data_IF_344083883725
#
_entry.id   IF_344083883725
#
_cell.length_a   1.000
_cell.length_b   1.000
_cell.length_c   1.000
_cell.angle_alpha   90.00
_cell.angle_beta   90.00
_cell.angle_gamma   90.00
#
_symmetry.space_group_name_H-M   'P 1'
#
loop_
_entity.id
_entity.type
_entity.pdbx_description
1 polymer ?
#
# COMPACT_ATOMS: atom_id res chain seq x y z
N UNK A 1 -18.19 7.51 25.96
CA UNK A 1 -17.29 8.35 25.04
C UNK A 1 -16.72 6.80 23.64
N UNK A 2 -17.20 6.80 23.02
CA UNK A 2 -16.74 6.00 22.16
C UNK A 2 -15.41 5.70 22.04
N UNK A 3 -14.69 4.22 21.90
CA UNK A 3 -13.17 4.59 22.16
C UNK A 3 -13.21 4.74 20.27
N UNK A 4 -11.88 5.47 19.66
CA UNK A 4 -12.07 5.84 18.46
C UNK A 4 -11.31 4.77 17.70
N UNK A 5 -11.99 4.16 16.63
CA UNK A 5 -10.92 3.21 15.59
C UNK A 5 -9.71 3.44 15.47
N UNK A 6 -8.76 2.71 15.59
CA UNK A 6 -7.35 2.89 15.79
C UNK A 6 -6.52 1.36 15.11
N UNK A 7 -5.84 1.60 13.71
CA UNK A 7 -4.83 0.31 13.29
C UNK A 7 -3.66 -0.07 14.32
N UNK A 8 -3.65 1.26 15.17
CA UNK A 8 -2.55 0.99 16.29
C UNK A 8 -1.25 2.07 15.91
N UNK A 9 -1.34 2.83 14.76
CA UNK A 9 -0.45 4.10 14.13
C UNK A 9 -1.83 5.10 14.32
N UNK A 10 -2.63 5.07 13.42
CA UNK A 10 -3.16 6.13 13.29
C UNK A 10 -5.09 5.88 13.99
N UNK A 11 -5.37 6.60 13.83
CA UNK A 11 -6.84 6.92 15.00
C UNK A 11 -8.20 7.18 13.78
N UNK A 12 -9.26 6.86 13.64
CA UNK A 12 -10.21 7.88 13.22
C UNK A 12 -10.61 6.37 11.66
N UNK A 13 -11.72 6.54 11.71
CA UNK A 13 -12.55 6.15 10.30
C UNK A 13 -11.76 6.51 8.86
N UNK A 14 -12.33 7.52 9.12
CA UNK A 14 -11.38 8.12 8.01
C UNK A 14 -9.78 7.75 6.99
N UNK A 15 -8.78 7.64 8.18
CA UNK A 15 -7.10 7.42 8.60
C UNK A 15 -7.40 5.86 8.12
N UNK A 16 -8.61 5.07 8.45
CA UNK A 16 -8.45 4.04 8.39
C UNK A 16 -8.78 3.63 6.78
N UNK A 17 -9.90 4.50 5.90
CA UNK A 17 -10.27 4.02 4.75
C UNK A 17 -8.95 4.86 3.91
N UNK A 18 -8.71 5.85 4.40
CA UNK A 18 -7.54 7.18 3.61
C UNK A 18 -6.19 5.52 2.69
N UNK A 19 -5.91 4.48 2.93
CA UNK A 19 -5.22 3.59 2.47
C UNK A 19 -5.98 2.71 1.05
N UNK A 20 -7.00 2.67 1.26
CA UNK A 20 -8.39 1.71 0.42
C UNK A 20 -8.54 3.16 -0.62
N UNK A 21 -8.82 4.22 -0.04
CA UNK A 21 -9.14 5.27 -1.21
C UNK A 21 -8.11 5.82 -1.82
N UNK A 22 -6.62 5.38 -1.39
CA UNK A 22 -5.32 6.18 -2.04
C UNK A 22 -4.95 5.01 -3.38
N UNK A 23 -5.06 4.03 -2.70
CA UNK A 23 -5.30 2.56 -3.84
C UNK A 23 -5.92 2.64 -4.77
N UNK A 24 -7.33 2.96 -4.39
CA UNK A 24 -8.18 3.25 -5.79
C UNK A 24 -8.01 5.01 -6.56
N UNK A 25 -6.68 5.52 -5.82
CA UNK A 25 -6.44 6.72 -6.48
C UNK A 25 -5.44 6.91 -7.20
N UNK A 26 -4.72 6.48 -6.91
CA UNK A 26 -3.57 6.29 -7.34
C UNK A 26 -2.81 5.39 -8.01
N UNK A 27 -3.49 3.86 -7.98
CA UNK A 27 -3.76 2.97 -9.07
C UNK A 27 -5.13 2.91 -10.45
N UNK A 28 -4.57 2.12 -10.95
CA UNK A 28 -5.41 2.25 -12.05
C UNK A 28 -6.09 0.54 -12.04
N UNK A 29 -7.29 0.30 -12.15
CA UNK A 29 -8.06 -1.11 -12.93
C UNK A 29 -8.03 -2.28 -11.51
N UNK A 30 -7.93 -1.07 -10.30
CA UNK A 30 -8.13 -1.89 -8.89
C UNK A 30 -9.19 -2.53 -8.83
N UNK A 31 -8.68 -4.23 -8.36
CA UNK A 31 -9.82 -5.38 -8.12
C UNK A 31 -9.74 -5.91 -7.05
N UNK A 32 -10.26 -6.30 -6.06
CA UNK A 32 -10.04 -6.45 -4.82
C UNK A 32 -10.72 -8.13 -4.65
N UNK A 33 -10.03 -9.37 -4.00
CA UNK A 33 -10.87 -10.59 -4.07
C UNK A 33 -10.72 -10.84 -2.57
N UNK A 34 -11.75 -11.47 -1.99
CA UNK A 34 -12.13 -12.00 -0.59
C UNK A 34 -11.47 -13.60 -0.95
N UNK A 35 -10.05 -13.96 -0.46
CA UNK A 35 -10.06 -15.23 -1.18
C UNK A 35 -10.67 -16.33 0.70
N UNK A 36 -10.29 -15.64 1.72
CA UNK A 36 -10.82 -16.49 3.09
C UNK A 36 -10.97 -15.15 3.65
N UNK A 37 -11.96 -15.89 4.87
CA UNK A 37 -12.43 -14.99 6.17
C UNK A 37 -12.13 -16.25 7.31
N UNK A 38 -11.23 -15.73 8.30
CA UNK A 38 -11.04 -16.65 9.39
C UNK A 38 -11.41 -15.84 10.91
N UNK A 39 -11.91 -16.66 11.52
CA UNK A 39 -12.16 -15.91 12.73
C UNK A 39 -10.39 -16.16 13.48
N UNK A 40 -9.70 -15.25 14.31
CA UNK A 40 -8.49 -15.40 14.94
C UNK A 40 -9.31 -15.28 16.19
N UNK A 41 -10.01 -14.43 16.56
CA UNK A 41 -10.53 -14.61 18.20
C UNK A 41 -12.14 -14.36 18.41
N UNK A 42 -12.80 -14.66 19.43
CA UNK A 42 -13.95 -14.28 19.65
C UNK A 42 -14.62 -13.20 18.45
N UNK A 43 -13.37 -11.77 18.58
CA UNK A 43 -13.65 -10.26 18.44
C UNK A 43 -12.93 -9.93 17.19
N UNK A 44 -12.21 -10.87 16.85
CA UNK A 44 -11.34 -10.52 15.65
C UNK A 44 -11.51 -11.62 14.30
N UNK A 45 -11.59 -10.90 13.44
CA UNK A 45 -11.39 -11.69 11.70
C UNK A 45 -10.12 -11.30 10.76
N UNK A 46 -10.08 -12.44 10.74
CA UNK A 46 -8.58 -12.03 9.42
C UNK A 46 -8.73 -12.56 8.09
N UNK A 47 -9.17 -11.09 6.88
CA UNK A 47 -9.74 -11.95 5.53
C UNK A 47 -8.31 -11.68 4.68
N UNK A 48 -8.50 -12.82 4.21
CA UNK A 48 -7.17 -13.06 3.41
C UNK A 48 -7.71 -12.05 1.67
N UNK A 49 -6.46 -11.48 1.57
CA UNK A 49 -7.49 -10.83 0.40
C UNK A 49 -5.97 -11.17 -1.31
N UNK A 50 -6.94 -10.87 -2.30
CA UNK A 50 -5.83 -10.79 -3.23
C UNK A 50 -6.43 -9.70 -4.11
N UNK A 51 -5.03 -8.58 -4.63
CA UNK A 51 -5.76 -7.23 -5.16
C UNK A 51 -4.89 -7.32 -6.05
N UNK A 52 -5.68 -7.11 -7.47
CA UNK A 52 -4.91 -6.82 -8.80
C UNK A 52 -5.34 -5.62 -9.26
N UNK A 53 -4.21 -4.64 -9.38
CA UNK A 53 -3.74 -3.57 -10.11
C UNK A 53 -2.76 -3.04 -11.06
N UNK A 54 -3.51 -2.05 -11.88
CA UNK A 54 -2.34 -1.08 -12.80
C UNK A 54 -1.35 -0.57 -12.00
N UNK A 55 -0.19 -0.50 -12.24
CA UNK A 55 0.93 0.49 -12.01
C UNK A 55 0.44 1.85 -13.04
N UNK A 56 0.32 2.79 -12.59
CA UNK A 56 0.05 4.07 -13.49
C UNK A 56 0.98 5.38 -13.49
N UNK A 57 0.75 6.22 -14.40
CA UNK A 57 1.67 7.77 -14.53
C UNK A 57 1.08 8.25 -13.20
N UNK A 58 -0.10 8.11 -12.14
CA UNK A 58 -0.46 8.57 -11.41
C UNK A 58 0.13 7.66 -10.48
N UNK A 59 0.58 6.15 -10.27
CA UNK A 59 1.38 5.60 -9.34
C UNK A 59 2.31 5.94 -9.46
N UNK A 60 3.12 6.26 -9.77
CA UNK A 60 4.45 6.75 -10.14
C UNK A 60 4.71 7.94 -10.06
N UNK A 61 4.22 8.93 -10.01
CA UNK A 61 4.23 10.13 -9.43
C UNK A 61 3.85 11.08 -8.16
N UNK A 62 2.60 10.14 -7.21
CA UNK A 62 2.43 10.07 -6.13
C UNK A 62 2.98 9.07 -5.19
N UNK A 63 3.46 7.86 -5.55
CA UNK A 63 3.98 6.30 -5.27
C UNK A 63 5.55 6.77 -4.75
N UNK A 64 6.08 6.74 -6.10
CA UNK A 64 7.24 6.75 -6.52
C UNK A 64 7.56 7.80 -7.46
N UNK A 65 8.08 8.90 -6.92
CA UNK A 65 8.41 10.58 -7.63
C UNK A 65 9.94 10.61 -7.77
N UNK A 66 10.26 9.88 -7.27
CA UNK A 66 11.91 9.75 -7.29
C UNK A 66 12.46 9.24 -8.28
N UNK A 67 11.82 8.60 -8.76
CA UNK A 67 11.63 7.57 -9.99
C UNK A 67 12.11 8.21 -11.56
N UNK A 68 10.95 9.43 -11.20
CA UNK A 68 10.44 10.10 -12.30
C UNK A 68 11.63 11.45 -12.50
N UNK A 69 12.39 11.71 -11.30
CA UNK A 69 13.12 12.99 -11.01
C UNK A 69 14.67 12.39 -11.10
N UNK A 70 15.14 13.40 -12.43
CA UNK A 70 16.41 12.94 -13.10
C UNK A 70 17.51 13.84 -12.73
N UNK A 71 16.68 14.67 -11.92
CA UNK A 71 18.05 15.98 -11.29
C UNK A 71 18.76 15.51 -9.75
N UNK A 72 18.44 14.25 -9.56
CA UNK A 72 19.17 14.09 -8.30
C UNK A 72 20.44 12.66 -8.64
N UNK A 73 21.40 13.79 -8.48
CA UNK A 73 22.97 13.70 -9.36
C UNK A 73 23.60 12.50 -8.14
N UNK A 74 23.14 11.46 -7.69
CA UNK A 74 23.66 10.63 -6.39
C UNK A 74 23.44 9.08 -6.59
N UNK A 75 22.72 8.97 -7.87
CA UNK A 75 22.91 7.48 -8.05
C UNK A 75 23.21 7.48 -9.86
N UNK A 76 23.99 6.25 -10.09
CA UNK A 76 23.78 5.81 -11.68
C UNK A 76 22.59 6.01 -12.86
N UNK A 77 22.77 7.18 -13.04
CA UNK A 77 21.98 7.97 -13.97
C UNK A 77 21.42 7.38 -14.86
N UNK A 78 22.08 6.00 -15.20
CA UNK A 78 20.83 5.21 -16.28
C UNK A 78 19.97 4.21 -16.07
N UNK A 79 20.14 3.53 -14.32
CA UNK A 79 18.93 2.70 -14.16
C UNK A 79 17.33 3.16 -13.62
N UNK A 80 17.57 4.84 -13.28
CA UNK A 80 15.96 5.18 -12.49
C UNK A 80 15.00 5.59 -13.53
N UNK A 81 15.44 5.60 -14.94
CA UNK A 81 14.37 6.30 -16.00
C UNK A 81 13.91 4.97 -16.58
N UNK A 82 15.33 3.85 -16.04
CA UNK A 82 14.41 2.51 -17.01
C UNK A 82 13.80 2.18 -15.56
N UNK A 83 13.63 1.82 -14.57
CA UNK A 83 12.46 1.27 -13.72
C UNK A 83 11.45 1.84 -13.66
N UNK A 84 11.50 3.23 -13.48
CA UNK A 84 9.90 3.61 -14.07
C UNK A 84 9.39 3.21 -15.30
N UNK A 85 9.97 3.04 -16.32
CA UNK A 85 9.53 2.58 -17.49
C UNK A 85 9.12 0.98 -17.58
N UNK A 86 9.92 0.15 -16.69
CA UNK A 86 9.64 -1.32 -16.38
C UNK A 86 8.13 -1.28 -15.91
N UNK A 87 7.91 -0.29 -14.63
CA UNK A 87 7.06 -0.55 -13.47
C UNK A 87 5.50 0.03 -14.42
N UNK A 88 5.21 1.37 -15.40
CA UNK A 88 4.49 2.20 -16.13
C UNK A 88 4.18 0.88 -16.63
N UNK A 89 2.69 0.83 -16.52
CA UNK A 89 1.55 -0.05 -17.65
C UNK A 89 1.36 -1.85 -16.50
N UNK A 90 2.08 -1.65 -15.76
CA UNK A 90 2.08 -2.92 -15.49
C UNK A 90 1.01 -3.67 -14.48
N UNK A 91 0.47 -4.59 -14.79
CA UNK A 91 -0.76 -5.34 -13.97
C UNK A 91 0.09 -5.78 -13.34
N UNK A 92 -0.09 -5.89 -11.49
CA UNK A 92 0.26 -6.96 -10.88
C UNK A 92 -0.69 -7.49 -9.54
N UNK A 93 -0.32 -8.42 -9.21
CA UNK A 93 -1.02 -9.08 -8.16
C UNK A 93 -0.31 -9.28 -6.90
N UNK A 94 -1.39 -8.46 -5.94
CA UNK A 94 -0.42 -8.21 -4.80
C UNK A 94 -1.61 -8.81 -3.73
N UNK A 95 -1.04 -9.75 -2.90
CA UNK A 95 -1.31 -10.67 -1.61
C UNK A 95 -1.64 -9.80 -0.45
N UNK A 96 -2.47 -9.81 0.03
CA UNK A 96 -2.52 -9.18 1.34
C UNK A 96 -3.53 -10.19 2.32
N UNK A 97 -3.82 -8.91 3.69
CA UNK A 97 -4.59 -9.45 4.21
C UNK A 97 -4.84 -8.32 5.62
N UNK A 98 -6.29 -8.32 5.53
CA UNK A 98 -7.23 -8.00 6.41
C UNK A 98 -7.83 -7.95 7.89
N UNK A 99 -6.91 -7.18 8.71
CA UNK A 99 -7.82 -7.88 10.70
C UNK A 99 -8.44 -6.60 10.43
N UNK A 100 -9.49 -7.34 11.30
CA UNK A 100 -10.67 -6.48 11.86
C UNK A 100 -10.93 -6.53 13.38
N UNK A 101 -10.57 -5.96 14.47
CA UNK A 101 -10.95 -6.53 15.56
C UNK A 101 -12.34 -5.38 16.31
N UNK A 102 -13.22 -6.22 16.28
CA UNK A 102 -14.61 -6.22 17.25
C UNK A 102 -14.60 -5.14 18.43
N UNK A 103 -15.74 -4.62 18.80
CA UNK A 103 -15.86 -3.99 20.12
C UNK A 103 -17.73 -4.40 19.97
N UNK A 104 -17.64 -6.03 21.04
CA UNK A 104 -18.56 -6.84 21.53
C UNK A 104 -19.69 -6.31 21.58
N UNK A 105 -19.24 -4.75 23.17
CA UNK A 105 -20.37 -4.23 23.61
C UNK A 105 -21.14 -3.05 22.81
N UNK A 106 -20.47 -3.05 21.68
CA UNK A 106 -20.81 -1.64 20.97
C UNK A 106 -21.40 -2.14 19.64
N UNK A 107 -20.78 -3.36 19.12
CA UNK A 107 -21.18 -4.03 17.75
C UNK A 107 -20.47 -2.96 16.70
N UNK A 108 -19.49 -2.91 16.87
CA UNK A 108 -18.82 -1.88 16.38
C UNK A 108 -17.39 -2.46 15.46
N UNK A 109 -17.00 -1.88 14.47
CA UNK A 109 -15.59 -2.30 14.39
C UNK A 109 -14.55 -1.23 15.29
N UNK A 110 -13.18 -1.63 15.78
CA UNK A 110 -12.34 -1.06 16.50
C UNK A 110 -11.15 -0.97 15.88
N UNK A 111 -10.68 -1.52 15.14
CA UNK A 111 -9.47 -1.66 14.32
C UNK A 111 -9.57 -2.14 12.78
N UNK A 112 -9.07 -1.59 11.96
CA UNK A 112 -8.74 -2.05 10.65
C UNK A 112 -7.29 -2.18 10.31
N UNK A 113 -6.70 -3.09 10.70
CA UNK A 113 -5.25 -3.58 10.07
C UNK A 113 -4.91 -4.21 8.59
N UNK A 114 -4.10 -3.54 7.74
CA UNK A 114 -4.22 -3.99 6.34
C UNK A 114 -2.96 -4.14 6.15
N UNK A 115 -2.33 -5.50 5.21
CA UNK A 115 -0.98 -5.51 5.13
C UNK A 115 -1.41 -6.10 3.56
N UNK A 116 0.04 -5.21 2.56
CA UNK A 116 -0.03 -6.23 0.99
C UNK A 116 1.25 -6.30 0.74
N UNK A 117 1.62 -6.86 0.18
CA UNK A 117 2.96 -7.94 -0.16
C UNK A 117 3.46 -7.14 -2.12
N UNK A 118 3.44 -5.87 -1.96
CA UNK A 118 4.25 -5.14 -2.88
C UNK A 118 5.66 -5.14 -3.53
N UNK A 119 6.32 -6.11 -2.29
CA UNK A 119 7.75 -6.75 -2.60
C UNK A 119 7.54 -7.81 -3.54
N UNK A 120 6.78 -8.89 -3.41
CA UNK A 120 6.82 -9.80 -4.18
C UNK A 120 6.52 -9.87 -5.55
N UNK A 121 5.49 -8.97 -6.71
CA UNK A 121 5.10 -8.93 -7.44
C UNK A 121 6.55 -7.62 -8.19
N UNK A 122 6.69 -6.72 -7.12
CA UNK A 122 8.10 -6.14 -8.34
C UNK A 122 9.17 -6.57 -8.10
N UNK A 123 9.82 -7.61 -7.16
CA UNK A 123 10.64 -8.07 -7.26
C UNK A 123 10.51 -9.28 -8.84
N UNK A 124 9.10 -10.14 -9.03
CA UNK A 124 9.18 -10.69 -10.43
C UNK A 124 9.23 -9.73 -11.60
N UNK A 125 8.49 -8.66 -11.49
CA UNK A 125 8.42 -7.44 -12.29
C UNK A 125 10.22 -7.32 -12.74
N UNK A 126 11.25 -6.81 -11.65
CA UNK A 126 11.92 -6.40 -12.24
C UNK A 126 13.52 -7.43 -12.21
N UNK A 127 12.84 -8.38 -11.52
CA UNK A 127 14.28 -9.66 -11.46
C UNK A 127 15.53 -9.25 -10.80
N UNK A 128 15.59 -8.31 -10.07
CA UNK A 128 16.56 -7.84 -9.35
C UNK A 128 16.05 -7.08 -7.90
N UNK A 129 16.60 -7.91 -6.94
CA UNK A 129 16.33 -7.65 -5.61
C UNK A 129 17.41 -5.85 -5.57
N UNK A 130 18.31 -5.38 -6.26
CA UNK A 130 19.24 -4.42 -5.89
C UNK A 130 17.76 -3.41 -6.96
N UNK A 131 17.06 -3.68 -8.07
CA UNK A 131 16.55 -2.89 -8.48
C UNK A 131 15.09 -2.77 -7.78
N UNK A 132 14.77 -3.08 -6.46
CA UNK A 132 13.26 -3.65 -6.08
C UNK A 132 13.92 -2.45 -4.80
N UNK A 133 15.31 -2.79 -4.08
CA UNK A 133 15.24 -1.91 -3.06
C UNK A 133 15.56 -0.41 -3.97
N UNK A 134 16.17 -0.04 -4.75
CA UNK A 134 15.67 1.23 -5.63
C UNK A 134 14.23 1.91 -5.58
N UNK A 135 13.70 0.69 -6.14
CA UNK A 135 12.32 1.70 -6.34
C UNK A 135 11.52 1.57 -4.82
N UNK A 136 11.42 1.21 -4.03
CA UNK A 136 11.40 1.65 -2.57
C UNK A 136 12.05 2.37 -1.82
N UNK A 137 13.23 2.74 -1.76
CA UNK A 137 14.61 4.16 -1.72
C UNK A 137 13.64 5.32 -1.58
N UNK A 138 13.17 5.59 -0.49
CA UNK A 138 12.29 7.05 -0.65
C UNK A 138 11.00 6.92 -1.46
N UNK A 139 10.58 5.83 -1.44
CA UNK A 139 9.38 5.99 -1.88
C UNK A 139 7.92 6.24 -0.66
N UNK A 140 7.04 6.63 -0.93
CA UNK A 140 6.05 7.05 0.12
C UNK A 140 5.08 6.27 0.13
N UNK A 141 5.73 4.80 -0.10
CA UNK A 141 4.84 3.56 0.31
C UNK A 141 6.06 2.61 0.64
N UNK A 142 5.60 1.90 1.36
CA UNK A 142 6.24 1.00 2.28
C UNK A 142 6.25 -0.85 1.22
N UNK A 143 7.06 -1.72 1.26
CA UNK A 143 6.87 -2.55 0.58
C UNK A 143 5.81 -3.62 1.29
N UNK A 144 5.57 -3.59 2.67
CA UNK A 144 4.02 -4.12 3.12
C UNK A 144 2.78 -3.08 2.67
N UNK A 145 2.99 -2.44 1.90
CA UNK A 145 1.62 -1.70 0.70
C UNK A 145 1.20 -0.28 1.76
N UNK A 146 1.92 -0.44 3.30
CA UNK A 146 1.87 0.98 4.01
C UNK A 146 2.28 2.46 3.20
N UNK A 147 0.92 3.21 3.24
CA UNK A 147 1.36 4.78 2.45
C UNK A 147 2.32 5.37 3.81
N UNK A 148 3.23 5.78 3.61
CA UNK A 148 4.05 7.04 4.19
C UNK A 148 3.46 8.21 4.44
N UNK A 149 2.50 8.43 5.26
CA UNK A 149 1.95 10.10 5.38
C UNK A 149 3.24 11.05 5.57
N UNK A 150 3.15 11.84 4.68
CA UNK A 150 3.47 13.04 4.37
C UNK A 150 2.94 13.72 5.84
N UNK A 151 3.65 14.31 6.85
CA UNK A 151 2.74 14.98 7.73
C UNK A 151 2.42 16.17 6.80
N UNK A 152 1.10 16.10 6.29
CA UNK A 152 0.40 17.34 6.24
C UNK A 152 -0.39 18.27 7.59
N UNK A 153 0.93 18.60 8.30
CA UNK A 153 0.77 19.63 9.31
C UNK A 153 1.21 20.63 8.81
N UNK A 154 0.57 21.73 7.46
CA UNK A 154 0.57 22.99 7.04
C UNK A 154 -0.85 23.32 6.89
N UNK A 155 -1.14 24.01 7.58
CA UNK A 155 -1.95 25.12 7.35
C UNK A 155 -3.70 25.41 7.98
#
# INVERSE_FOLDING_TARGET
MAHDMTDGVVCGVEALLQNWKLLSFYHGDVYVQLQRLDHVTKDSLQATITVSLTITESTLQNLYPHLLDSTARDIDDGQRPSLAAKLLNQRIVVHGSVRFDWDEANSRVMRLESKLDLLSPILELLGSLEAVALVFNSALVTPEGRLLSNDLSAS
#
